data_IF_850607695814
#
_entry.id   IF_850607695814
#
_cell.length_a   1.000
_cell.length_b   1.000
_cell.length_c   1.000
_cell.angle_alpha   90.00
_cell.angle_beta   90.00
_cell.angle_gamma   90.00
#
_symmetry.space_group_name_H-M   'P 1'
#
loop_
_entity.id
_entity.type
_entity.pdbx_description
1 polymer ?
#
# COMPACT_ATOMS: atom_id res chain seq x y z
N UNK A 1 -44.14 79.05 9.53
CA UNK A 1 -43.64 77.68 10.67
C UNK A 1 -42.77 76.64 9.11
N UNK A 2 -41.87 76.87 10.39
CA UNK A 2 -40.71 75.79 9.52
C UNK A 2 -40.76 74.57 8.96
N UNK A 3 -40.06 74.26 7.68
CA UNK A 3 -39.04 72.88 7.80
C UNK A 3 -37.81 72.57 6.89
N UNK A 4 -36.66 72.86 7.77
CA UNK A 4 -36.06 71.60 7.52
C UNK A 4 -35.49 71.13 6.51
N UNK A 5 -33.91 71.58 5.84
CA UNK A 5 -32.67 70.58 6.38
C UNK A 5 -33.55 69.22 5.35
N UNK A 6 -31.91 68.52 5.03
CA UNK A 6 -30.89 68.54 4.83
C UNK A 6 -29.94 67.77 3.51
N UNK A 7 -28.72 68.10 3.06
CA UNK A 7 -28.31 67.45 2.07
C UNK A 7 -28.56 66.06 1.84
N UNK A 8 -27.92 65.25 0.53
CA UNK A 8 -28.24 64.27 -0.02
C UNK A 8 -27.06 63.80 -0.59
N UNK A 9 -25.85 63.55 0.25
CA UNK A 9 -24.78 62.76 -1.11
C UNK A 9 -24.87 61.38 -1.72
N UNK A 10 -24.90 61.75 -2.68
CA UNK A 10 -24.86 59.70 -3.31
C UNK A 10 -22.96 59.15 -2.60
N UNK A 11 -23.45 58.00 -2.49
CA UNK A 11 -22.73 57.37 -1.70
C UNK A 11 -22.32 56.38 -3.04
N UNK A 12 -21.15 56.21 -3.64
CA UNK A 12 -21.13 55.17 -4.54
C UNK A 12 -20.82 53.83 -3.70
N UNK A 13 -21.68 53.56 -3.62
CA UNK A 13 -21.85 51.74 -3.39
C UNK A 13 -21.02 50.92 -4.44
N UNK A 14 -19.23 50.27 -3.77
CA UNK A 14 -18.76 49.36 -4.40
C UNK A 14 -19.30 48.37 -4.42
N UNK A 15 -19.36 47.76 -5.57
CA UNK A 15 -19.80 46.62 -5.89
C UNK A 15 -18.84 45.50 -5.10
N UNK A 16 -19.35 44.78 -4.20
CA UNK A 16 -18.67 43.43 -3.32
C UNK A 16 -18.78 42.45 -5.17
N UNK A 17 -17.85 42.38 -5.73
CA UNK A 17 -17.36 40.92 -6.50
C UNK A 17 -17.42 40.01 -5.54
N UNK A 18 -18.14 38.82 -6.51
CA UNK A 18 -18.45 37.38 -5.38
C UNK A 18 -17.06 36.69 -5.83
N UNK A 19 -16.37 37.24 -5.00
CA UNK A 19 -14.74 35.96 -4.67
C UNK A 19 -15.21 34.61 -5.70
N UNK A 20 -14.63 34.12 -6.67
CA UNK A 20 -14.89 32.65 -7.24
C UNK A 20 -14.59 31.58 -6.33
N UNK A 21 -15.86 31.47 -5.98
CA UNK A 21 -15.63 29.93 -5.06
C UNK A 21 -14.70 28.90 -5.72
N UNK A 22 -13.54 28.53 -5.36
CA UNK A 22 -12.37 27.71 -5.84
C UNK A 22 -13.41 26.62 -5.55
N UNK A 23 -13.84 25.50 -6.73
CA UNK A 23 -14.77 24.55 -6.73
C UNK A 23 -13.57 23.34 -6.14
N UNK A 24 -14.35 23.48 -5.08
CA UNK A 24 -13.21 21.83 -4.26
C UNK A 24 -13.64 20.96 -5.05
N UNK A 25 -13.16 19.70 -4.93
CA UNK A 25 -12.26 18.53 -5.53
C UNK A 25 -13.52 17.63 -5.85
N UNK A 26 -14.56 17.62 -7.00
CA UNK A 26 -15.39 16.48 -6.85
C UNK A 26 -15.59 15.56 -6.68
N UNK A 27 -13.91 14.54 -6.64
CA UNK A 27 -13.66 13.31 -6.64
C UNK A 27 -14.07 12.96 -5.18
N UNK A 28 -14.61 12.27 -4.92
CA UNK A 28 -15.44 11.64 -3.19
C UNK A 28 -14.46 11.08 -2.75
N UNK A 29 -14.07 11.27 -1.29
CA UNK A 29 -12.76 11.15 -0.71
C UNK A 29 -12.49 9.43 -1.13
N UNK A 30 -11.33 8.52 -0.70
CA UNK A 30 -11.05 7.20 -0.98
C UNK A 30 -10.05 7.02 0.65
N UNK A 31 -10.99 6.46 1.00
CA UNK A 31 -9.83 5.38 2.47
C UNK A 31 -9.04 4.86 2.17
N UNK A 32 -8.01 5.35 1.99
CA UNK A 32 -6.67 4.33 1.88
C UNK A 32 -5.67 3.95 2.71
N UNK A 33 -5.30 2.50 3.03
CA UNK A 33 -4.34 1.95 3.54
C UNK A 33 -3.03 1.35 3.09
N UNK A 34 -1.86 2.26 2.56
CA UNK A 34 -0.64 1.72 1.74
C UNK A 34 0.46 1.05 2.26
N UNK A 35 0.72 0.12 1.80
CA UNK A 35 1.76 -0.29 2.71
C UNK A 35 3.31 -0.22 1.55
N UNK A 36 4.05 0.24 2.12
CA UNK A 36 5.70 -0.03 1.24
C UNK A 36 6.59 -0.61 1.89
N UNK A 37 6.84 -1.82 1.44
CA UNK A 37 7.81 -2.84 1.99
C UNK A 37 9.36 -2.89 0.85
N UNK A 38 10.43 -2.56 1.69
CA UNK A 38 11.61 -3.05 1.02
C UNK A 38 12.48 -4.08 1.68
N UNK A 39 12.46 -5.42 1.37
CA UNK A 39 12.63 -6.63 2.00
C UNK A 39 13.38 -7.86 1.41
N UNK A 40 13.23 -8.66 2.51
CA UNK A 40 13.99 -10.51 1.81
C UNK A 40 13.29 -11.22 1.68
N UNK A 41 13.13 -11.89 0.67
CA UNK A 41 12.04 -13.08 0.59
C UNK A 41 12.01 -14.08 1.68
N UNK A 42 11.39 -14.79 2.00
CA UNK A 42 11.99 -15.73 3.55
C UNK A 42 11.74 -16.89 3.01
N UNK A 43 11.10 -17.13 2.25
CA UNK A 43 10.74 -18.63 1.65
C UNK A 43 10.01 -18.34 0.36
N UNK A 44 10.02 -19.30 -0.81
CA UNK A 44 9.93 -19.32 -2.57
C UNK A 44 8.09 -19.03 -2.08
N UNK A 45 7.98 -18.12 -3.66
CA UNK A 45 6.49 -18.05 -3.19
C UNK A 45 5.36 -19.03 -3.54
N UNK A 46 4.31 -19.54 -2.81
CA UNK A 46 3.50 -20.43 -3.05
C UNK A 46 2.52 -20.44 -3.46
N UNK A 47 1.96 -21.61 -4.30
CA UNK A 47 0.38 -21.40 -4.80
C UNK A 47 -0.78 -21.78 -4.07
N UNK A 48 -1.92 -21.30 -3.32
CA UNK A 48 -2.82 -21.07 -2.73
C UNK A 48 -4.56 -21.42 -3.74
N UNK A 49 -4.97 -22.54 -3.85
CA UNK A 49 -6.10 -22.49 -4.12
C UNK A 49 -6.85 -21.83 -3.16
N UNK A 50 -8.19 -21.16 -3.40
CA UNK A 50 -9.14 -20.56 -2.75
C UNK A 50 -9.99 -21.26 -2.62
N UNK A 51 -11.29 -20.93 -1.68
CA UNK A 51 -12.74 -22.06 -1.81
C UNK A 51 -13.56 -21.10 -2.92
N UNK A 52 -13.20 -20.00 -3.42
CA UNK A 52 -13.56 -19.33 -4.39
C UNK A 52 -13.33 -20.35 -5.56
N UNK A 53 -12.53 -21.43 -5.92
CA UNK A 53 -11.82 -21.84 -7.30
C UNK A 53 -10.46 -20.80 -8.02
N UNK A 54 -10.41 -19.89 -6.89
CA UNK A 54 -9.28 -18.78 -7.76
C UNK A 54 -7.62 -18.98 -6.99
N UNK A 55 -6.82 -19.02 -7.79
CA UNK A 55 -5.53 -19.20 -7.36
C UNK A 55 -4.77 -18.36 -6.73
N UNK A 56 -4.70 -18.17 -5.75
CA UNK A 56 -3.76 -16.89 -5.18
C UNK A 56 -2.59 -17.12 -4.87
N UNK A 57 -1.34 -16.42 -4.92
CA UNK A 57 0.29 -16.69 -4.51
C UNK A 57 0.21 -15.82 -3.06
N UNK A 58 0.64 -16.89 -2.02
CA UNK A 58 1.09 -15.99 -1.20
C UNK A 58 2.78 -16.47 -0.79
N UNK A 59 3.11 -15.73 0.30
CA UNK A 59 5.11 -15.27 0.30
C UNK A 59 5.06 -14.33 1.05
N UNK A 60 5.94 -14.69 2.18
CA UNK A 60 6.36 -13.54 3.34
C UNK A 60 7.67 -12.49 3.19
N UNK A 61 7.97 -11.79 3.54
CA UNK A 61 8.85 -10.84 3.73
C UNK A 61 9.47 -10.32 4.87
N UNK A 62 10.79 -10.78 4.97
CA UNK A 62 11.45 -10.13 5.79
C UNK A 62 11.70 -8.90 5.85
N UNK A 63 11.69 -8.14 6.75
CA UNK A 63 12.17 -6.58 7.14
C UNK A 63 12.89 -6.63 8.13
N UNK A 64 14.23 -6.03 8.07
CA UNK A 64 14.90 -5.78 9.40
C UNK A 64 15.03 -4.21 9.86
N UNK A 65 14.70 -4.43 11.22
CA UNK A 65 14.97 -2.89 11.30
C UNK A 65 15.96 -2.92 13.00
N UNK A 66 16.50 -1.83 13.52
CA UNK A 66 17.29 -1.61 14.27
C UNK A 66 19.30 -1.75 14.77
N UNK A 67 19.77 -1.53 15.49
CA UNK A 67 21.35 -1.79 15.64
C UNK A 67 21.57 -3.16 15.22
N UNK A 68 22.80 -2.74 14.53
CA UNK A 68 23.48 -4.33 14.12
C UNK A 68 23.56 -5.37 15.60
N UNK A 69 23.44 -4.79 16.59
CA UNK A 69 24.01 -5.92 17.63
C UNK A 69 22.51 -6.67 18.55
N UNK A 70 20.89 -5.59 18.12
CA UNK A 70 19.57 -6.02 18.19
C UNK A 70 18.95 -5.79 17.09
N UNK A 71 18.97 -6.70 15.80
CA UNK A 71 18.35 -6.58 14.79
C UNK A 71 17.13 -7.46 14.42
N UNK A 72 15.94 -6.79 14.98
CA UNK A 72 14.67 -7.42 14.73
C UNK A 72 14.09 -7.44 13.62
N UNK A 73 13.60 -8.62 13.31
CA UNK A 73 12.79 -8.88 11.98
C UNK A 73 11.58 -8.87 12.16
N UNK A 74 10.27 -8.23 11.31
CA UNK A 74 9.22 -8.61 10.78
C UNK A 74 8.97 -9.15 9.60
N UNK A 75 8.44 -10.16 9.97
CA UNK A 75 7.97 -10.92 8.89
C UNK A 75 6.37 -10.20 8.49
N UNK A 76 6.39 -9.86 7.15
CA UNK A 76 4.93 -9.67 6.64
C UNK A 76 4.54 -10.89 5.27
N UNK A 77 3.70 -10.98 5.99
CA UNK A 77 2.43 -11.73 4.79
C UNK A 77 2.00 -11.02 3.90
N UNK A 78 2.30 -11.82 2.44
CA UNK A 78 1.92 -10.88 1.47
C UNK A 78 0.48 -11.78 0.30
N UNK A 79 -0.36 -11.38 0.15
CA UNK A 79 -0.89 -12.30 -0.84
C UNK A 79 -1.18 -11.21 -2.10
N UNK A 80 -1.37 -11.99 -3.14
CA UNK A 80 -1.24 -11.55 -4.73
C UNK A 80 -2.38 -12.58 -4.79
N UNK A 81 -3.58 -11.59 -5.57
CA UNK A 81 -4.74 -12.06 -6.62
C UNK A 81 -4.42 -11.92 -8.02
N UNK A 82 -3.49 -12.24 -8.68
CA UNK A 82 -2.96 -12.07 -9.58
C UNK A 82 -3.76 -13.13 -10.65
N UNK A 83 -4.12 -13.04 -11.48
CA UNK A 83 -5.19 -14.25 -12.66
C UNK A 83 -4.13 -14.80 -13.16
N UNK A 84 -4.31 -16.35 -13.53
CA UNK A 84 -2.79 -17.11 -14.20
C UNK A 84 -2.72 -16.15 -15.31
N UNK A 85 -1.12 -16.28 -15.24
CA UNK A 85 -0.82 -15.49 -16.48
C UNK A 85 0.99 -15.08 -16.16
N UNK A 86 1.51 -14.42 -17.01
CA UNK A 86 3.33 -14.46 -16.69
C UNK A 86 3.39 -13.72 -15.46
N UNK A 87 3.02 -12.85 -15.20
CA UNK A 87 3.01 -12.19 -13.89
C UNK A 87 3.09 -12.78 -12.34
N UNK A 88 2.35 -14.09 -12.55
CA UNK A 88 1.91 -15.08 -11.90
C UNK A 88 3.54 -16.12 -11.66
N UNK A 89 3.75 -16.49 -12.83
CA UNK A 89 4.78 -17.16 -13.07
C UNK A 89 6.26 -16.75 -12.71
N UNK A 90 6.47 -15.60 -12.94
CA UNK A 90 7.33 -14.32 -12.41
C UNK A 90 7.76 -14.50 -10.91
N UNK A 91 6.68 -14.19 -10.41
CA UNK A 91 6.62 -13.99 -8.93
C UNK A 91 6.91 -15.90 -8.11
N UNK A 92 5.81 -16.85 -8.88
CA UNK A 92 6.69 -18.18 -8.39
C UNK A 92 7.97 -18.39 -8.78
N UNK A 93 8.43 -17.79 -9.75
CA UNK A 93 9.72 -18.38 -10.39
C UNK A 93 10.63 -17.43 -9.21
N UNK A 94 10.73 -16.58 -7.87
CA UNK A 94 11.52 -16.08 -7.45
C UNK A 94 12.06 -16.92 -6.47
N UNK A 95 13.35 -16.75 -6.12
CA UNK A 95 14.41 -17.79 -5.28
C UNK A 95 14.70 -17.34 -3.76
N UNK A 96 14.27 -17.68 -2.83
CA UNK A 96 14.45 -17.70 -1.51
C UNK A 96 16.20 -16.10 -1.77
N UNK A 97 15.53 -15.02 -0.70
CA UNK A 97 16.38 -14.32 -0.21
C UNK A 97 16.74 -13.10 -1.35
N UNK A 98 15.64 -13.56 -2.13
CA UNK A 98 15.84 -12.17 -3.18
C UNK A 98 15.11 -11.08 -2.15
N UNK A 99 15.54 -9.78 -2.90
CA UNK A 99 15.51 -8.65 -2.50
C UNK A 99 14.66 -7.91 -3.24
N UNK A 100 13.40 -7.63 -2.55
CA UNK A 100 11.79 -6.85 -3.62
C UNK A 100 11.55 -5.21 -2.91
N UNK A 101 11.17 -4.76 -3.85
CA UNK A 101 10.22 -3.79 -3.40
C UNK A 101 8.49 -3.97 -3.73
N UNK A 102 7.70 -4.02 -2.91
CA UNK A 102 6.77 -4.37 -2.55
C UNK A 102 6.09 -3.31 -2.32
N UNK A 103 4.89 -3.10 -3.06
CA UNK A 103 3.81 -1.66 -2.52
C UNK A 103 2.28 -2.84 -2.48
N UNK A 104 1.59 -2.39 -1.46
CA UNK A 104 0.13 -3.19 -1.27
C UNK A 104 -0.75 -2.39 -0.50
N UNK A 105 -1.88 -2.59 -0.84
CA UNK A 105 -2.90 -2.49 0.06
C UNK A 105 -3.32 -3.40 1.19
N UNK A 106 -2.82 -2.74 2.83
CA UNK A 106 -3.16 -3.26 3.93
C UNK A 106 -4.59 -3.70 4.34
N UNK A 107 -4.39 -5.00 4.78
CA UNK A 107 -5.54 -5.49 5.63
C UNK A 107 -5.78 -5.79 6.55
N UNK A 108 -6.24 -5.80 7.96
CA UNK A 108 -6.58 -6.38 8.75
C UNK A 108 -7.48 -7.39 9.02
N UNK A 109 -6.85 -8.66 8.97
CA UNK A 109 -7.67 -9.95 9.34
C UNK A 109 -8.19 -10.31 10.22
N UNK A 110 -9.77 -10.30 11.04
CA UNK A 110 -9.80 -10.96 12.29
C UNK A 110 -10.52 -12.38 12.15
N UNK A 111 -10.09 -13.24 12.92
CA UNK A 111 -9.90 -14.23 13.07
C UNK A 111 -10.06 -15.01 14.57
N UNK A 112 -10.83 -15.65 14.87
CA UNK A 112 -11.03 -16.99 16.13
C UNK A 112 -9.92 -17.96 16.00
N UNK A 113 -9.83 -18.18 17.21
CA UNK A 113 -8.91 -19.41 17.60
C UNK A 113 -9.55 -19.97 18.32
N UNK A 114 -8.85 -21.52 18.43
CA UNK A 114 -9.78 -22.60 18.81
C UNK A 114 -10.37 -22.38 20.15
N UNK A 115 -10.12 -21.65 21.04
CA UNK A 115 -10.52 -21.27 22.09
C UNK A 115 -11.57 -20.09 21.78
N UNK A 116 -11.69 -19.94 21.49
CA UNK A 116 -12.69 -18.24 21.04
C UNK A 116 -12.64 -16.93 20.94
N UNK A 117 -10.72 -16.59 21.00
CA UNK A 117 -10.28 -15.17 21.27
C UNK A 117 -10.33 -14.52 20.27
N UNK A 118 -10.76 -13.65 19.96
CA UNK A 118 -10.67 -12.73 18.40
C UNK A 118 -8.91 -12.53 18.27
N UNK A 119 -8.08 -12.87 16.91
CA UNK A 119 -6.92 -12.72 16.70
C UNK A 119 -7.31 -11.90 15.89
N UNK A 120 -6.51 -10.59 15.58
CA UNK A 120 -6.26 -9.77 14.20
C UNK A 120 -4.69 -10.25 13.62
N UNK A 121 -5.07 -10.16 12.61
CA UNK A 121 -3.74 -10.69 11.66
C UNK A 121 -3.58 -9.43 10.49
N UNK A 122 -2.09 -8.76 10.48
CA UNK A 122 -2.29 -8.05 9.36
C UNK A 122 -1.74 -8.55 7.90
N UNK A 123 -2.48 -8.64 6.71
CA UNK A 123 -1.95 -9.02 5.63
C UNK A 123 -2.01 -7.83 4.63
N UNK A 124 -0.60 -8.39 3.49
CA UNK A 124 -0.86 -7.31 2.79
C UNK A 124 -1.12 -7.64 1.25
N UNK A 125 -2.22 -7.08 0.55
CA UNK A 125 -2.64 -7.34 -1.11
C UNK A 125 -1.62 -6.80 -1.77
N UNK A 126 -0.87 -7.36 -2.17
CA UNK A 126 -0.02 -6.87 -3.32
C UNK A 126 -0.28 -6.01 -4.78
N UNK A 127 -0.24 -4.68 -4.88
CA UNK A 127 -0.91 -4.08 -5.81
C UNK A 127 0.84 -3.94 -7.17
N UNK A 128 2.02 -3.64 -6.34
CA UNK A 128 3.09 -3.75 -7.50
C UNK A 128 4.20 -4.63 -6.40
N UNK A 129 4.83 -4.93 -7.46
CA UNK A 129 6.37 -5.65 -7.23
C UNK A 129 7.51 -5.25 -8.17
N UNK A 130 8.55 -5.25 -7.51
CA UNK A 130 9.99 -5.03 -8.21
C UNK A 130 11.01 -5.99 -7.61
N UNK A 131 11.34 -6.85 -8.57
CA UNK A 131 13.02 -7.22 -8.37
C UNK A 131 14.34 -6.48 -8.10
N UNK A 132 14.74 -5.73 -7.15
CA UNK A 132 15.51 -5.53 -6.19
C UNK A 132 17.21 -6.28 -6.85
N UNK A 133 16.98 -7.34 -6.33
CA UNK A 133 18.03 -8.05 -6.64
C UNK A 133 18.28 -9.06 -6.41
N UNK A 134 18.45 -10.35 -7.23
CA UNK A 134 18.13 -11.52 -7.01
C UNK A 134 19.63 -12.45 -6.10
N UNK A 135 19.25 -13.69 -5.45
CA UNK A 135 20.24 -13.99 -4.51
C UNK A 135 21.51 -13.93 -5.55
N UNK A 136 22.53 -14.70 -5.09
CA UNK A 136 23.63 -14.98 -5.78
C UNK A 136 24.03 -16.27 -5.40
N UNK A 137 23.18 -16.81 -6.61
CA UNK A 137 23.83 -18.28 -6.43
C UNK A 137 25.55 -18.69 -7.11
N UNK A 138 26.56 -18.59 -6.46
CA UNK A 138 27.69 -18.22 -6.63
C UNK A 138 27.89 -19.61 -7.61
N UNK A 139 28.18 -18.46 -8.81
CA UNK A 139 28.52 -18.96 -9.98
C UNK A 139 30.04 -18.82 -10.04
N UNK A 140 31.11 -19.67 -9.22
CA UNK A 140 32.16 -20.02 -9.59
C UNK A 140 32.41 -19.95 -11.16
N UNK A 141 32.91 -18.67 -11.67
CA UNK A 141 33.27 -18.67 -13.03
C UNK A 141 34.89 -19.31 -13.64
N UNK A 142 34.75 -20.67 -13.26
CA UNK A 142 35.77 -21.24 -13.50
C UNK A 142 36.42 -21.40 -14.95
N UNK A 143 37.08 -19.93 -14.94
CA UNK A 143 37.92 -20.13 -16.02
C UNK A 143 39.52 -20.03 -15.87
N UNK A 144 38.80 -21.08 -17.38
CA UNK A 144 40.15 -22.57 -17.69
C UNK A 144 41.00 -21.02 -18.49
#
# INVERSE_FOLDING_TARGET
>A
MSAFLSSVRPALRMANAPQAARAFSSSPAHSVARLTLTGRLGAEPELHATSSGQEIVKYNIATSHGPRDNRQTSWWRITNFVPEGSQRDYILGLQKGTLLYVEGDAKMATWEDAEGQPRSSLNIVQRSLEVLRRPDNGHSDESN
#
